data_IF_035364392050
#
_entry.id   IF_035364392050
#
_cell.length_a   1.000
_cell.length_b   1.000
_cell.length_c   1.000
_cell.angle_alpha   90.00
_cell.angle_beta   90.00
_cell.angle_gamma   90.00
#
_symmetry.space_group_name_H-M   'P 1'
#
loop_
_entity.id
_entity.type
_entity.pdbx_description
1 polymer ?
#
# COMPACT_ATOMS: atom_id res chain seq x y z
N UNK A 1 30.32 -3.15 -1.59
CA UNK A 1 28.71 -4.07 -1.64
C UNK A 1 27.97 -3.32 -2.80
N UNK A 2 27.60 -4.13 -3.55
CA UNK A 2 26.81 -4.04 -4.46
C UNK A 2 25.55 -2.80 -4.69
N UNK A 3 25.11 -1.94 -5.21
CA UNK A 3 24.41 -0.98 -5.11
C UNK A 3 22.92 -1.57 -4.89
N UNK A 4 22.36 -0.94 -4.15
CA UNK A 4 21.08 -1.91 -3.72
C UNK A 4 20.03 -0.97 -4.45
N UNK A 5 19.60 -1.12 -5.56
CA UNK A 5 18.57 -0.24 -6.34
C UNK A 5 17.53 -0.94 -6.46
N UNK A 6 16.51 0.00 -6.89
CA UNK A 6 14.63 -0.62 -6.76
C UNK A 6 14.44 0.27 -7.68
N UNK A 7 13.53 0.03 -9.08
CA UNK A 7 12.77 0.71 -9.61
C UNK A 7 11.25 0.58 -9.34
N UNK A 8 10.52 1.49 -8.57
CA UNK A 8 9.53 1.47 -8.13
C UNK A 8 8.34 2.09 -9.10
N UNK A 9 7.05 1.50 -9.75
CA UNK A 9 5.79 2.11 -10.02
C UNK A 9 4.98 1.81 -9.47
N UNK A 10 4.01 2.93 -8.63
CA UNK A 10 3.35 2.89 -8.11
C UNK A 10 1.54 3.73 -8.53
N UNK A 11 0.66 2.91 -9.02
CA UNK A 11 -0.31 3.40 -9.85
C UNK A 11 -1.30 3.88 -9.02
N UNK A 12 -1.58 5.43 -9.28
CA UNK A 12 -3.00 6.01 -9.33
C UNK A 12 -3.69 5.67 -9.69
N UNK A 13 -5.31 5.67 -9.91
CA UNK A 13 -6.16 5.00 -10.34
C UNK A 13 -7.92 4.96 -9.70
N UNK A 14 -9.00 5.30 -10.26
CA UNK A 14 -9.89 5.90 -10.57
C UNK A 14 -10.80 4.24 -10.33
N UNK A 15 -11.01 3.39 -9.77
CA UNK A 15 -11.75 2.57 -9.80
C UNK A 15 -13.18 2.56 -9.91
N UNK A 16 -13.83 2.10 -11.12
CA UNK A 16 -15.35 1.94 -11.01
C UNK A 16 -16.12 0.52 -10.42
N UNK A 17 -17.03 1.80 -8.92
CA UNK A 17 -17.55 0.73 -7.93
C UNK A 17 -18.33 -0.64 -8.51
N UNK A 18 -18.05 -1.52 -7.57
CA UNK A 18 -18.61 -2.56 -7.99
C UNK A 18 -18.27 -3.50 -9.80
N UNK A 19 -17.45 -2.69 -10.50
CA UNK A 19 -16.97 -3.42 -11.63
C UNK A 19 -15.73 -3.94 -12.03
N UNK A 20 -15.41 -5.14 -11.25
CA UNK A 20 -14.01 -5.48 -11.28
C UNK A 20 -13.28 -6.09 -12.31
N UNK A 21 -14.27 -6.50 -14.05
CA UNK A 21 -13.65 -6.54 -15.03
C UNK A 21 -13.12 -4.98 -15.73
N UNK A 22 -13.61 -4.13 -15.50
CA UNK A 22 -13.61 -2.94 -16.05
C UNK A 22 -12.38 -2.55 -15.17
N UNK A 23 -11.67 -2.64 -13.79
CA UNK A 23 -11.19 -2.46 -12.96
C UNK A 23 -9.93 -3.00 -13.64
N UNK A 24 -9.60 -4.18 -13.80
CA UNK A 24 -8.84 -5.14 -14.26
C UNK A 24 -8.19 -4.84 -15.83
N UNK A 25 -9.44 -4.29 -16.41
CA UNK A 25 -8.54 -3.66 -17.64
C UNK A 25 -8.23 -2.08 -17.55
N UNK A 26 -8.60 -1.62 -16.82
CA UNK A 26 -7.86 0.09 -16.83
C UNK A 26 -6.99 -0.32 -15.91
N UNK A 27 -6.49 -1.32 -14.81
CA UNK A 27 -5.04 -1.47 -14.45
C UNK A 27 -4.08 -2.01 -15.60
N UNK A 28 -4.53 -2.62 -16.52
CA UNK A 28 -3.61 -3.39 -17.59
C UNK A 28 -3.54 -2.15 -18.65
N UNK A 29 -4.16 -1.61 -18.76
CA UNK A 29 -3.80 -0.22 -19.45
C UNK A 29 -3.15 0.86 -18.94
N UNK A 30 -3.21 1.22 -17.97
CA UNK A 30 -2.17 2.26 -16.86
C UNK A 30 -0.91 1.58 -16.92
N UNK A 31 -1.09 0.21 -16.44
CA UNK A 31 0.73 -0.52 -16.31
C UNK A 31 1.34 -0.46 -18.00
N UNK A 32 0.00 -0.52 -19.19
CA UNK A 32 0.94 -0.45 -20.37
C UNK A 32 0.95 0.82 -20.95
N UNK A 33 0.72 1.63 -20.24
CA UNK A 33 0.84 3.13 -20.80
C UNK A 33 1.84 3.92 -20.22
N UNK A 34 2.24 3.48 -18.85
CA UNK A 34 3.08 4.64 -17.85
C UNK A 34 3.99 3.84 -17.24
N UNK A 35 4.36 2.01 -17.05
CA UNK A 35 5.21 1.28 -16.59
C UNK A 35 6.37 0.74 -17.07
N UNK A 36 7.96 1.42 -17.47
CA UNK A 36 8.64 0.97 -17.74
C UNK A 36 9.08 -0.09 -17.59
N UNK A 37 10.09 -0.88 -18.71
CA UNK A 37 10.60 -2.47 -18.59
C UNK A 37 11.80 -2.51 -17.59
N UNK A 38 11.95 -1.12 -16.94
CA UNK A 38 13.18 -1.46 -15.92
C UNK A 38 12.20 -1.69 -14.53
N UNK A 39 11.09 -1.39 -14.18
CA UNK A 39 10.74 -1.62 -13.05
C UNK A 39 10.80 -2.74 -12.31
N UNK A 40 11.16 -2.85 -11.30
CA UNK A 40 10.96 -4.04 -10.29
C UNK A 40 10.01 -4.38 -9.69
N UNK A 41 9.21 -3.03 -9.63
CA UNK A 41 7.96 -3.47 -8.19
C UNK A 41 6.86 -2.91 -9.06
N UNK A 42 6.22 -3.40 -9.28
CA UNK A 42 4.60 -2.32 -9.35
C UNK A 42 3.54 -2.63 -7.86
N UNK A 43 3.27 -1.27 -7.59
CA UNK A 43 2.20 -1.68 -6.53
C UNK A 43 0.74 -0.54 -6.81
N UNK A 44 -0.47 -1.27 -6.91
CA UNK A 44 -1.63 -0.78 -6.80
C UNK A 44 -2.34 -0.45 -5.70
N UNK A 45 -3.27 0.42 -5.69
CA UNK A 45 -4.09 1.03 -4.35
C UNK A 45 -5.18 -0.06 -4.01
N UNK A 46 -5.53 0.19 -2.98
CA UNK A 46 -6.68 -0.38 -1.80
C UNK A 46 -7.55 -0.42 -2.53
N UNK A 47 -8.43 -1.77 -2.51
CA UNK A 47 -9.68 -2.00 -2.74
C UNK A 47 -10.21 -1.86 -4.19
N UNK A 48 -8.82 -1.61 -4.94
CA UNK A 48 -8.85 -1.35 -6.46
C UNK A 48 -10.10 -2.24 -7.66
N UNK A 49 -10.06 -3.16 -6.87
CA UNK A 49 -11.13 -4.20 -7.66
C UNK A 49 -12.61 -3.47 -7.48
N UNK A 50 -12.84 -3.53 -6.34
CA UNK A 50 -14.19 -3.10 -6.38
C UNK A 50 -14.44 -1.55 -5.90
N UNK A 51 -13.61 -0.99 -6.12
CA UNK A 51 -13.65 0.40 -5.21
C UNK A 51 -13.96 0.69 -3.87
N UNK A 52 -14.05 1.91 -3.66
CA UNK A 52 -14.53 1.66 -1.91
C UNK A 52 -15.76 2.03 -1.38
N UNK A 53 -16.41 0.76 -1.72
CA UNK A 53 -18.04 0.51 -1.58
C UNK A 53 -18.19 -0.46 -0.64
N UNK A 54 -18.01 -0.71 0.65
CA UNK A 54 -18.65 -1.84 2.10
C UNK A 54 -19.64 -2.23 1.40
N UNK A 55 -20.95 -2.09 0.90
CA UNK A 55 -22.22 -2.78 0.40
C UNK A 55 -21.50 -3.44 -0.13
N UNK A 56 -20.76 -3.90 -1.65
CA UNK A 56 -20.45 -4.43 -2.72
C UNK A 56 -19.01 -5.00 -2.05
N UNK A 57 -18.33 -5.24 -0.74
CA UNK A 57 -17.54 -5.79 -0.63
C UNK A 57 -17.78 -7.76 -0.46
N UNK A 58 -18.90 -7.95 0.30
CA UNK A 58 -19.02 -9.65 0.50
C UNK A 58 -19.39 -10.01 -0.58
N UNK A 59 -19.83 -9.47 -1.57
CA UNK A 59 -20.35 -9.51 -3.34
C UNK A 59 -19.21 -9.85 -4.00
N UNK A 60 -18.24 -8.97 -3.95
CA UNK A 60 -16.94 -9.18 -4.86
C UNK A 60 -15.81 -10.18 -4.55
N UNK A 61 -16.45 -10.43 -2.93
CA UNK A 61 -15.23 -11.27 -2.09
C UNK A 61 -14.85 -12.92 -3.18
N UNK A 62 -13.18 -12.91 -3.06
CA UNK A 62 -13.08 -14.20 -3.30
C UNK A 62 -12.27 -14.89 -2.56
N UNK A 63 -12.12 -16.40 -2.55
CA UNK A 63 -11.35 -17.33 -1.70
C UNK A 63 -9.94 -16.80 -2.29
N UNK A 64 -9.11 -17.06 -1.64
CA UNK A 64 -7.45 -17.06 -2.18
C UNK A 64 -7.10 -18.04 -3.01
N UNK A 65 -7.75 -19.44 -2.72
CA UNK A 65 -7.39 -20.36 -3.57
C UNK A 65 -7.41 -20.23 -5.03
N UNK A 66 -9.15 -19.51 -5.55
CA UNK A 66 -9.56 -19.85 -6.21
C UNK A 66 -9.98 -18.11 -6.88
N UNK A 67 -8.97 -17.15 -6.62
CA UNK A 67 -9.38 -15.68 -7.12
C UNK A 67 -8.28 -15.24 -8.27
N UNK A 68 -9.86 -14.93 -9.07
CA UNK A 68 -9.55 -14.37 -10.12
C UNK A 68 -8.50 -12.42 -10.14
N UNK A 69 -8.89 -12.23 -9.08
CA UNK A 69 -7.64 -11.01 -8.53
C UNK A 69 -6.18 -11.58 -8.52
N UNK A 70 -5.82 -12.73 -7.84
CA UNK A 70 -4.36 -13.20 -7.76
C UNK A 70 -4.39 -13.43 -9.15
N UNK A 71 -4.88 -14.17 -10.00
CA UNK A 71 -4.61 -14.83 -11.56
C UNK A 71 -4.27 -14.12 -12.06
N UNK A 72 -4.86 -12.75 -12.11
CA UNK A 72 -4.90 -11.41 -12.94
C UNK A 72 -3.48 -11.27 -13.21
N UNK A 73 -3.40 -10.59 -11.17
CA UNK A 73 -1.79 -10.67 -10.78
C UNK A 73 -0.96 -10.96 -11.43
N UNK A 74 -0.58 -12.48 -11.04
CA UNK A 74 0.02 -13.34 -11.70
C UNK A 74 0.62 -13.28 -12.77
N UNK A 75 -0.67 -13.09 -13.85
CA UNK A 75 -0.33 -13.07 -15.21
C UNK A 75 0.31 -12.06 -15.93
N UNK A 76 0.21 -10.36 -14.63
CA UNK A 76 1.03 -8.94 -14.86
C UNK A 76 2.39 -9.64 -14.63
N UNK A 77 2.80 -9.84 -13.06
CA UNK A 77 4.04 -10.35 -12.78
C UNK A 77 5.10 -10.70 -13.88
N UNK A 78 4.72 -11.81 -13.92
CA UNK A 78 5.00 -13.10 -15.51
C UNK A 78 5.30 -11.96 -16.39
N UNK A 79 4.33 -11.41 -17.39
CA UNK A 79 4.38 -10.54 -18.47
C UNK A 79 5.44 -9.47 -18.62
N UNK A 80 5.44 -8.75 -17.44
CA UNK A 80 6.64 -7.98 -17.15
C UNK A 80 7.58 -8.04 -16.59
N UNK A 81 8.08 -9.26 -15.89
CA UNK A 81 8.65 -9.91 -15.33
C UNK A 81 9.10 -9.03 -13.94
N UNK A 82 8.01 -8.76 -13.06
CA UNK A 82 8.31 -7.67 -11.79
C UNK A 82 7.26 -8.02 -10.70
N UNK A 83 7.76 -7.85 -9.37
CA UNK A 83 7.47 -8.02 -8.34
C UNK A 83 6.09 -6.93 -8.56
N UNK A 84 4.62 -7.72 -7.63
CA UNK A 84 3.67 -7.13 -7.48
C UNK A 84 3.09 -6.87 -6.13
N UNK A 85 3.23 -5.45 -5.39
CA UNK A 85 2.06 -5.43 -4.40
C UNK A 85 0.33 -5.15 -5.10
N UNK A 86 -0.20 -5.90 -4.63
CA UNK A 86 -1.09 -6.34 -5.57
C UNK A 86 -2.48 -5.18 -5.15
N UNK A 87 -1.82 -3.88 -4.09
CA UNK A 87 -2.48 -3.08 -3.28
C UNK A 87 -3.95 -3.92 -2.39
N UNK A 88 -5.20 -3.83 -2.50
CA UNK A 88 -5.87 -4.55 -2.15
C UNK A 88 -7.25 -5.37 -2.74
N UNK A 89 -7.44 -6.58 -2.36
CA UNK A 89 -8.75 -7.05 -2.27
C UNK A 89 -9.98 -7.31 -1.48
N UNK A 90 -10.96 -7.59 -1.95
CA UNK A 90 -11.94 -8.46 -0.24
C UNK A 90 -11.65 -10.18 -0.68
N UNK A 91 -10.68 -10.39 0.31
CA UNK A 91 -10.57 -11.87 0.41
C UNK A 91 -11.75 -12.14 1.49
N UNK A 92 -12.52 -13.76 0.99
CA UNK A 92 -13.28 -14.49 1.77
C UNK A 92 -12.88 -15.91 2.46
N UNK A 93 -12.55 -15.84 3.74
CA UNK A 93 -12.05 -16.95 4.59
C UNK A 93 -13.24 -18.10 4.45
N UNK A 94 -14.37 -17.25 4.86
CA UNK A 94 -15.62 -18.96 5.33
C UNK A 94 -16.62 -17.78 4.98
N UNK A 95 -17.76 -18.59 5.28
CA UNK A 95 -19.20 -18.01 4.70
C UNK A 95 -18.67 -16.19 5.29
N UNK A 96 -18.44 -16.14 6.82
CA UNK A 96 -19.06 -15.25 7.61
C UNK A 96 -17.95 -14.00 7.56
N UNK A 97 -16.33 -14.73 7.14
CA UNK A 97 -15.00 -13.79 7.67
C UNK A 97 -14.46 -13.49 6.04
N UNK A 98 -14.43 -12.13 6.22
CA UNK A 98 -14.05 -11.30 5.09
C UNK A 98 -12.68 -10.48 5.47
N UNK A 99 -11.92 -10.22 4.46
CA UNK A 99 -10.77 -9.49 5.03
C UNK A 99 -10.41 -8.21 4.52
N UNK A 100 -10.04 -7.23 3.95
CA UNK A 100 -9.28 -6.47 3.36
C UNK A 100 -7.80 -6.67 3.21
N UNK A 101 -7.28 -7.22 2.20
CA UNK A 101 -6.26 -8.07 2.22
C UNK A 101 -5.08 -7.74 0.65
N UNK A 102 -3.87 -7.28 1.21
CA UNK A 102 -3.25 -6.94 0.10
C UNK A 102 -2.36 -8.63 -0.04
N UNK A 103 -2.63 -8.81 -2.04
CA UNK A 103 -1.32 -9.82 -1.85
C UNK A 103 -0.55 -9.60 -2.23
N UNK A 104 0.94 -10.45 -2.21
CA UNK A 104 1.90 -9.53 -3.07
C UNK A 104 2.29 -11.23 -4.02
N UNK A 105 2.96 -10.54 -5.05
CA UNK A 105 2.86 -11.53 -6.23
C UNK A 105 4.99 -11.53 -6.39
N UNK A 106 5.58 -12.24 -7.04
CA UNK A 106 6.74 -12.48 -6.87
C UNK A 106 6.76 -12.32 -8.81
N UNK A 107 7.86 -12.42 -9.29
CA UNK A 107 8.27 -12.21 -10.58
C UNK A 107 7.85 -13.25 -11.23
N UNK A 108 7.81 -15.10 -10.65
CA UNK A 108 7.04 -16.37 -11.30
C UNK A 108 5.46 -16.15 -11.12
N UNK A 109 5.16 -14.83 -10.85
CA UNK A 109 4.09 -14.94 -10.79
C UNK A 109 3.08 -15.99 -9.62
N UNK A 110 3.76 -15.86 -8.68
CA UNK A 110 3.61 -16.90 -7.22
C UNK A 110 3.15 -15.71 -6.07
N UNK A 111 1.98 -16.48 -5.37
CA UNK A 111 1.28 -15.35 -4.42
C UNK A 111 2.49 -16.30 -3.25
N UNK A 112 3.18 -14.75 -2.86
CA UNK A 112 4.04 -15.16 -1.66
C UNK A 112 4.14 -14.63 -0.41
N UNK A 113 3.21 -14.09 -0.65
CA UNK A 113 2.74 -13.50 0.96
C UNK A 113 1.17 -12.75 0.83
N UNK A 114 0.59 -12.26 1.86
CA UNK A 114 -0.42 -11.74 1.99
C UNK A 114 -0.85 -10.96 3.22
N UNK A 115 -0.90 -9.44 3.38
CA UNK A 115 -1.24 -9.08 4.66
C UNK A 115 -2.63 -8.51 4.73
N UNK A 116 -3.76 -8.97 5.65
CA UNK A 116 -4.89 -8.03 5.85
C UNK A 116 -5.00 -7.26 6.74
N UNK A 117 -5.68 -6.49 6.56
CA UNK A 117 -5.47 -4.73 7.24
C UNK A 117 -5.96 -4.87 8.70
N UNK A 118 -4.82 -4.27 9.28
CA UNK A 118 -4.85 -4.21 10.86
C UNK A 118 -6.22 -3.61 11.55
N UNK A 119 -6.20 -2.58 10.94
CA UNK A 119 -7.27 -1.56 11.32
C UNK A 119 -7.91 -0.82 10.44
N UNK A 120 -9.49 -1.08 10.78
CA UNK A 120 -10.74 -0.86 9.99
C UNK A 120 -11.32 0.26 10.50
N UNK A 121 -11.33 1.14 9.14
CA UNK A 121 -12.15 2.08 9.18
C UNK A 121 -13.42 3.08 10.28
N UNK A 122 -13.48 3.58 11.25
CA UNK A 122 -14.98 3.34 11.97
C UNK A 122 -15.68 4.97 12.02
N UNK A 123 -14.90 5.77 11.34
CA UNK A 123 -15.21 7.28 11.31
C UNK A 123 -16.14 8.05 10.52
N UNK A 124 -16.45 9.20 10.36
CA UNK A 124 -17.42 10.14 9.49
C UNK A 124 -18.66 9.26 9.37
N UNK A 125 -19.33 8.28 10.00
CA UNK A 125 -20.28 7.87 9.26
C UNK A 125 -20.37 6.41 8.83
N UNK A 126 -19.16 6.14 8.25
CA UNK A 126 -18.32 4.43 7.45
C UNK A 126 -17.98 4.18 9.07
N UNK A 127 -18.58 2.53 8.74
CA UNK A 127 -18.33 1.38 9.42
C UNK A 127 -17.53 0.54 9.00
N UNK A 128 -16.41 0.25 8.43
CA UNK A 128 -15.80 -0.64 7.42
C UNK A 128 -15.95 -2.22 8.39
N UNK A 129 -15.82 -1.59 9.73
CA UNK A 129 -15.75 -3.79 10.70
C UNK A 129 -17.38 -4.29 10.31
N UNK A 130 -18.19 -3.37 10.42
CA UNK A 130 -19.65 -4.03 9.40
C UNK A 130 -19.35 -5.50 8.64
N UNK A 131 -18.21 -5.08 7.56
CA UNK A 131 -18.06 -6.15 6.39
C UNK A 131 -17.17 -6.79 6.14
N UNK A 132 -15.73 -6.94 7.49
CA UNK A 132 -14.98 -6.88 7.41
C UNK A 132 -14.15 -7.23 7.99
N UNK A 133 -13.38 -8.23 8.75
CA UNK A 133 -12.65 -8.39 9.77
C UNK A 133 -11.22 -7.92 9.85
N UNK A 134 -10.62 -7.47 11.35
CA UNK A 134 -9.37 -7.13 11.26
C UNK A 134 -8.80 -8.41 11.52
N UNK A 135 -7.01 -7.66 10.45
CA UNK A 135 -5.85 -8.38 10.52
C UNK A 135 -5.43 -8.96 11.60
N UNK A 136 -4.50 -9.99 11.92
CA UNK A 136 -4.20 -10.33 13.27
C UNK A 136 -2.76 -9.70 12.94
N UNK A 137 -1.70 -9.74 11.89
CA UNK A 137 -0.06 -9.31 12.29
C UNK A 137 -0.13 -9.08 11.22
N UNK A 138 0.83 -7.90 11.44
CA UNK A 138 1.72 -6.71 10.36
C UNK A 138 2.05 -7.99 9.72
N UNK A 139 3.16 -7.98 8.40
CA UNK A 139 3.74 -8.95 7.65
C UNK A 139 4.37 -8.03 6.59
N UNK A 140 5.61 -8.42 6.99
CA UNK A 140 6.97 -7.54 6.15
C UNK A 140 7.28 -9.21 4.90
N UNK A 141 7.50 -8.35 4.06
CA UNK A 141 8.19 -9.46 2.62
C UNK A 141 9.19 -9.15 2.45
N UNK A 142 10.39 -9.95 1.85
CA UNK A 142 11.72 -9.73 1.78
C UNK A 142 11.41 -9.92 -0.27
N UNK A 143 11.80 -8.77 -0.81
CA UNK A 143 11.76 -8.18 -2.11
C UNK A 143 13.44 -8.13 -2.66
N UNK A 144 13.84 -9.01 -2.87
CA UNK A 144 15.27 -9.29 -3.62
C UNK A 144 16.35 -8.94 -2.79
N UNK A 145 16.30 -8.91 -1.06
CA UNK A 145 17.39 -8.23 0.09
C UNK A 145 16.71 -7.03 0.54
N UNK A 146 15.47 -6.38 0.14
CA UNK A 146 14.34 -5.37 0.29
C UNK A 146 13.14 -5.49 1.48
N UNK A 147 13.98 -5.04 2.72
CA UNK A 147 12.33 -5.88 3.64
C UNK A 147 11.69 -4.55 3.23
N UNK A 148 10.08 -4.99 2.85
CA UNK A 148 9.26 -4.15 2.85
C UNK A 148 8.05 -4.33 3.82
N UNK A 149 7.29 -3.98 4.74
CA UNK A 149 6.14 -3.35 5.18
C UNK A 149 5.26 -2.89 4.68
N UNK A 150 3.93 -3.76 4.88
CA UNK A 150 2.64 -3.66 3.96
C UNK A 150 1.22 -3.22 4.79
N UNK A 151 1.08 -1.95 4.53
CA UNK A 151 -0.01 -1.56 5.49
C UNK A 151 -1.23 -0.85 4.55
N UNK A 152 -2.53 -1.20 5.03
CA UNK A 152 -3.70 -0.45 4.51
C UNK A 152 -4.34 1.09 4.71
N UNK A 153 -4.55 1.59 4.15
CA UNK A 153 -5.11 2.82 4.58
C UNK A 153 -4.97 3.28 5.99
N UNK A 154 -6.10 3.25 6.41
CA UNK A 154 -6.21 3.43 7.47
C UNK A 154 -5.19 3.13 9.31
N UNK A 155 -4.62 2.14 8.21
CA UNK A 155 -3.02 1.77 9.44
C UNK A 155 -2.48 2.98 9.50
N UNK A 156 -2.52 3.99 8.65
CA UNK A 156 -0.87 5.13 8.43
C UNK A 156 -1.71 5.60 9.95
N UNK A 157 -2.95 5.70 10.29
CA UNK A 157 -2.85 6.56 11.29
C UNK A 157 -2.02 6.08 12.95
N UNK A 158 -1.48 4.50 12.79
CA UNK A 158 -1.34 4.49 13.33
C UNK A 158 0.55 4.32 13.55
N UNK A 159 0.81 5.33 14.25
CA UNK A 159 1.88 5.23 14.09
C UNK A 159 3.14 3.60 14.73
N UNK A 160 2.34 3.16 15.40
CA UNK A 160 3.00 1.52 16.44
C UNK A 160 3.36 0.39 15.05
N UNK A 161 2.68 0.48 14.22
CA UNK A 161 2.73 -0.36 13.77
C UNK A 161 4.14 -0.26 12.54
N UNK A 162 4.07 1.12 11.72
CA UNK A 162 5.63 1.53 11.44
C UNK A 162 6.85 1.27 11.96
N UNK A 163 6.86 1.54 13.44
CA UNK A 163 7.07 2.03 14.32
C UNK A 163 8.07 -0.05 14.58
N UNK A 164 7.24 -0.68 14.43
CA UNK A 164 7.30 -2.66 14.77
C UNK A 164 8.03 -2.97 13.57
N UNK A 165 7.66 -2.53 12.58
CA UNK A 165 8.11 -2.68 11.01
C UNK A 165 9.78 -2.24 11.05
N UNK A 166 10.52 -1.31 11.73
CA UNK A 166 11.88 -0.62 11.51
C UNK A 166 12.21 -1.19 12.60
N UNK A 167 11.49 -1.42 13.68
CA UNK A 167 12.42 -2.34 14.66
C UNK A 167 12.69 -3.66 14.22
N UNK A 168 11.92 -4.31 13.25
CA UNK A 168 12.33 -6.00 12.69
C UNK A 168 13.42 -5.46 11.45
N UNK A 169 13.58 -4.18 11.35
CA UNK A 169 14.64 -3.80 10.12
C UNK A 169 13.98 -3.63 8.46
N UNK A 170 12.43 -3.05 8.22
CA UNK A 170 12.12 -2.18 7.70
C UNK A 170 13.03 -1.47 6.90
N UNK A 171 13.01 -1.68 5.45
CA UNK A 171 13.84 -0.67 4.60
C UNK A 171 12.66 0.34 3.19
N UNK A 172 12.09 -0.21 3.21
CA UNK A 172 10.58 0.48 2.60
C UNK A 172 9.43 0.03 3.20
N UNK A 173 8.81 0.84 3.66
CA UNK A 173 7.45 0.84 4.15
C UNK A 173 6.18 1.12 2.90
N UNK A 174 5.22 0.39 2.71
CA UNK A 174 4.14 0.66 1.41
C UNK A 174 2.32 0.97 2.62
N UNK A 175 1.69 1.84 1.68
CA UNK A 175 0.53 2.34 2.07
C UNK A 175 -0.35 2.31 0.62
N UNK A 176 -1.08 1.23 0.65
CA UNK A 176 -1.84 1.51 -0.13
C UNK A 176 -3.29 1.74 0.25
N UNK A 177 -4.31 3.06 -0.44
CA UNK A 177 -5.17 3.42 -0.09
C UNK A 177 -6.32 3.93 -1.08
N UNK A 178 -7.39 4.15 -0.29
CA UNK A 178 -8.64 4.78 -0.93
C UNK A 178 -9.36 5.88 0.38
N UNK A 179 -8.32 6.58 0.27
CA UNK A 179 -8.32 8.02 0.70
C UNK A 179 -9.17 9.07 0.05
N UNK A 180 -10.17 9.15 1.18
CA UNK A 180 -10.73 10.36 0.71
C UNK A 180 -10.50 11.90 1.32
N UNK A 181 -11.02 12.53 -0.18
CA UNK A 181 -10.48 14.33 -0.48
C UNK A 181 -10.69 14.73 0.48
N UNK A 182 -12.03 14.55 1.37
CA UNK A 182 -11.95 15.46 2.62
C UNK A 182 -10.68 16.00 3.77
N UNK A 183 -9.74 14.79 3.62
CA UNK A 183 -8.42 14.48 4.08
C UNK A 183 -7.16 14.86 4.01
N UNK A 184 -6.85 16.07 3.14
CA UNK A 184 -5.48 16.02 2.35
C UNK A 184 -4.43 16.41 2.91
N UNK A 185 -4.92 17.74 4.48
CA UNK A 185 -3.93 17.35 5.18
C UNK A 185 -3.02 16.02 6.38
N UNK A 186 -4.18 15.64 6.76
CA UNK A 186 -3.71 13.96 7.35
C UNK A 186 -3.21 13.16 6.53
N UNK A 187 -3.42 13.06 4.92
CA UNK A 187 -2.80 12.10 3.85
C UNK A 187 -1.17 13.08 3.95
N UNK A 188 -0.99 14.16 3.59
CA UNK A 188 0.22 14.80 3.37
C UNK A 188 1.47 14.27 4.70
N UNK A 189 0.91 15.01 5.83
CA UNK A 189 1.62 15.02 6.57
C UNK A 189 1.88 13.28 7.57
N UNK A 190 1.13 12.18 7.59
CA UNK A 190 0.82 11.22 7.93
C UNK A 190 1.98 10.51 7.23
N UNK A 191 1.92 10.28 5.54
CA UNK A 191 3.00 9.87 4.34
C UNK A 191 4.25 10.23 4.98
N UNK A 192 4.74 11.78 4.70
CA UNK A 192 5.77 12.33 5.22
C UNK A 192 6.29 11.44 6.51
N UNK A 193 5.89 11.79 7.53
CA UNK A 193 6.37 11.35 8.80
C UNK A 193 6.44 10.09 9.23
N UNK A 194 5.70 9.13 8.44
CA UNK A 194 6.03 7.48 8.58
C UNK A 194 7.54 7.24 7.92
N UNK A 195 7.77 7.96 6.67
CA UNK A 195 9.11 7.94 6.39
C UNK A 195 9.94 8.54 7.41
N UNK A 196 10.19 9.67 7.87
CA UNK A 196 10.69 10.46 8.24
C UNK A 196 11.24 9.77 9.79
N UNK A 197 10.29 9.39 10.70
CA UNK A 197 10.32 8.84 11.72
C UNK A 197 10.66 7.19 11.76
N UNK A 198 10.85 6.85 10.96
CA UNK A 198 11.09 5.53 10.80
C UNK A 198 12.86 5.68 10.13
N UNK A 199 13.38 6.17 9.35
CA UNK A 199 14.33 6.48 8.39
C UNK A 199 13.93 5.31 7.29
N UNK A 200 12.77 5.28 6.72
CA UNK A 200 12.94 4.19 5.40
C UNK A 200 12.52 5.01 4.51
N UNK A 201 12.43 4.66 3.57
CA UNK A 201 11.45 5.06 2.29
C UNK A 201 10.00 4.34 2.39
N UNK A 202 9.24 5.46 1.57
CA UNK A 202 7.57 5.14 1.69
C UNK A 202 7.17 5.34 0.38
N UNK A 203 6.76 4.16 0.16
CA UNK A 203 5.31 4.32 -1.00
C UNK A 203 3.97 4.56 0.06
N UNK A 204 3.30 5.60 -0.72
CA UNK A 204 1.96 6.02 -0.22
C UNK A 204 0.98 6.62 -1.75
N UNK A 205 0.17 5.26 -2.34
CA UNK A 205 -0.44 5.66 -3.15
C UNK A 205 -1.98 5.19 -2.41
N UNK A 206 -3.03 5.66 -3.34
CA UNK A 206 -4.32 5.87 -3.49
C UNK A 206 -5.00 6.15 -4.49
N UNK A 207 -6.38 5.05 -4.32
CA UNK A 207 -7.45 5.84 -5.76
C UNK A 207 -7.60 7.51 -6.19
N UNK A 208 -8.32 7.44 -6.96
CA UNK A 208 -8.34 9.04 -7.31
C UNK A 208 -9.89 9.09 -7.68
N UNK A 209 -10.35 10.02 -8.02
CA UNK A 209 -11.70 10.49 -8.80
C UNK A 209 -12.89 10.02 -7.26
N UNK A 210 -13.98 9.98 -8.46
CA UNK A 210 -15.63 10.06 -7.69
C UNK A 210 -15.54 8.15 -7.05
N UNK A 211 -16.16 8.34 -5.91
CA UNK A 211 -16.87 7.11 -5.12
C UNK A 211 -18.35 6.92 -5.84
N UNK A 212 -19.28 7.88 -4.76
CA UNK A 212 -20.82 7.41 -4.83
C UNK A 212 -21.04 8.79 -3.91
N UNK A 213 -22.42 9.56 -3.89
CA UNK A 213 -23.12 10.83 -3.42
C UNK A 213 -22.19 11.34 -3.04
N UNK A 214 -21.49 12.13 -3.95
CA UNK A 214 -20.85 13.69 -3.93
C UNK A 214 -19.52 13.00 -2.80
N UNK A 215 -19.04 11.98 -2.85
CA UNK A 215 -17.91 11.25 -2.43
C UNK A 215 -16.61 11.46 -3.09
N UNK A 216 -14.97 11.73 -2.78
CA UNK A 216 -14.55 11.37 -3.71
C UNK A 216 -12.74 11.05 -3.10
N UNK A 217 -12.05 9.81 -3.76
CA UNK A 217 -10.92 9.53 -3.20
C UNK A 217 -9.96 11.04 -3.94
N UNK A 218 -8.63 11.21 -3.22
CA UNK A 218 -7.92 12.16 -3.03
C UNK A 218 -7.29 12.26 -4.22
N UNK A 219 -6.40 11.05 -4.55
CA UNK A 219 -5.62 11.02 -5.13
C UNK A 219 -3.98 11.49 -4.49
N UNK A 220 -3.40 12.14 -5.32
CA UNK A 220 -2.09 12.32 -4.28
C UNK A 220 -1.16 11.72 -3.66
N UNK A 221 -0.91 10.53 -4.59
CA UNK A 221 0.03 9.46 -4.22
C UNK A 221 1.39 9.66 -4.54
N UNK A 222 2.17 9.32 -3.77
CA UNK A 222 3.53 10.05 -3.46
C UNK A 222 4.78 8.55 -3.24
N UNK A 223 5.95 8.53 -4.04
CA UNK A 223 7.08 7.89 -3.35
C UNK A 223 7.74 9.21 -2.47
N UNK A 224 8.45 8.54 -0.97
CA UNK A 224 9.37 9.77 -0.59
C UNK A 224 10.00 8.89 0.22
N UNK A 225 11.26 9.81 0.09
CA UNK A 225 12.32 9.30 0.77
C UNK A 225 12.73 9.36 2.27
N UNK A 226 13.77 8.82 2.91
CA UNK A 226 14.10 8.37 3.89
C UNK A 226 14.26 9.96 5.00
N UNK A 227 14.36 10.45 4.40
CA UNK A 227 14.48 12.49 4.86
C UNK A 227 13.22 13.10 4.85
N UNK A 228 11.75 12.06 4.00
CA UNK A 228 10.84 13.06 3.89
C UNK A 228 11.04 13.57 2.63
N UNK A 229 11.92 13.82 1.28
CA UNK A 229 12.05 14.23 0.60
C UNK A 229 10.83 13.63 -0.44
N UNK A 230 10.61 13.92 -1.62
CA UNK A 230 9.36 13.46 -2.50
C UNK A 230 10.02 13.38 -3.62
N UNK A 231 10.22 11.99 -4.23
CA UNK A 231 10.53 11.22 -4.88
C UNK A 231 9.98 11.28 -6.46
N UNK A 232 8.63 11.23 -6.10
CA UNK A 232 7.73 11.27 -6.97
C UNK A 232 6.77 11.24 -6.52
N UNK A 233 5.64 12.01 -7.49
CA UNK A 233 4.25 12.69 -7.03
C UNK A 233 3.50 12.73 -7.72
N UNK A 234 1.63 12.23 -7.87
CA UNK A 234 0.82 12.80 -8.63
C UNK A 234 -0.17 13.97 -7.66
N UNK A 235 -0.02 14.93 -8.50
CA UNK A 235 -0.56 15.94 -7.71
C UNK A 235 -2.17 16.56 -7.75
N UNK A 236 -2.57 15.73 -8.71
CA UNK A 236 -4.23 15.96 -8.88
C UNK A 236 -5.24 14.49 -8.43
N UNK A 237 -6.33 14.20 -8.89
CA UNK A 237 -7.01 13.30 -9.35
C UNK A 237 -6.74 12.63 -10.62
N UNK A 238 -5.62 12.86 -11.38
CA UNK A 238 -5.23 12.12 -12.45
C UNK A 238 -5.06 10.69 -12.64
N UNK A 239 -5.37 9.65 -13.54
CA UNK A 239 -5.03 8.25 -13.49
C UNK A 239 -3.47 7.92 -13.99
N UNK A 240 -2.71 7.74 -13.35
CA UNK A 240 -1.71 7.57 -14.07
C UNK A 240 -0.15 6.51 -12.99
N UNK A 241 1.06 6.53 -13.47
CA UNK A 241 1.67 6.20 -12.46
C UNK A 241 3.03 7.12 -11.90
N UNK A 242 3.47 6.87 -10.83
CA UNK A 242 4.55 7.34 -10.75
C UNK A 242 5.57 6.39 -10.29
N UNK A 243 6.88 6.73 -10.34
CA UNK A 243 8.14 6.04 -10.63
C UNK A 243 8.87 6.76 -10.07
N UNK A 244 9.91 5.66 -9.47
CA UNK A 244 11.34 6.29 -8.52
C UNK A 244 12.42 5.45 -8.62
N UNK A 245 13.70 5.03 -8.86
CA UNK A 245 14.32 4.49 -8.22
C UNK A 245 14.82 4.91 -6.82
N UNK A 246 14.90 3.74 -6.19
CA UNK A 246 15.25 3.85 -4.85
C UNK A 246 16.58 3.41 -4.43
N UNK A 247 17.67 4.14 -4.38
CA UNK A 247 19.01 3.84 -3.35
C UNK A 247 19.32 3.68 -2.20
N UNK A 248 19.21 2.57 -1.93
CA UNK A 248 19.28 2.23 -0.46
C UNK A 248 21.11 2.39 0.35
N UNK A 249 21.44 2.09 -0.20
CA UNK A 249 22.79 2.64 0.06
C UNK A 249 22.87 4.10 1.10
N UNK A 250 22.73 5.01 0.34
CA UNK A 250 22.34 6.64 1.57
C UNK A 250 21.61 6.32 2.13
N UNK A 251 20.54 6.17 2.15
CA UNK A 251 19.78 5.28 3.09
C UNK A 251 20.20 4.53 4.75
N UNK A 252 20.90 3.61 4.38
CA UNK A 252 21.99 2.92 5.58
C UNK A 252 22.87 3.75 5.63
N UNK A 253 23.84 4.60 5.23
CA UNK A 253 25.28 5.45 5.44
C UNK A 253 23.73 6.43 6.46
N UNK A 254 22.54 7.00 6.31
CA UNK A 254 22.27 7.88 6.88
C UNK A 254 21.89 7.12 8.08
N UNK A 255 21.23 6.14 7.99
CA UNK A 255 20.87 5.37 9.90
C UNK A 255 22.00 5.28 10.88
N UNK A 256 23.60 4.77 9.93
CA UNK A 256 24.53 4.80 10.78
C UNK A 256 24.70 5.99 11.66
N UNK A 257 24.44 7.54 10.74
CA UNK A 257 24.64 8.73 11.69
C UNK A 257 23.94 8.95 12.54
N UNK A 258 22.59 8.87 12.22
CA UNK A 258 21.21 8.98 12.52
C UNK A 258 20.55 8.02 13.40
N UNK A 259 21.43 7.95 14.48
CA UNK A 259 20.98 6.52 15.88
C UNK A 259 19.15 6.90 16.50
N UNK A 260 18.67 7.42 15.84
CA UNK A 260 17.72 8.10 17.08
C UNK A 260 16.84 6.53 17.35
N UNK A 261 16.41 5.47 16.42
CA UNK A 261 16.34 4.18 16.81
C UNK A 261 16.76 3.41 18.03
N UNK A 262 17.75 3.79 18.35
CA UNK A 262 18.42 3.33 19.03
C UNK A 262 18.32 3.85 20.77
N UNK A 263 17.88 5.27 20.80
CA UNK A 263 17.39 6.10 21.47
C UNK A 263 15.90 5.62 21.89
N UNK A 264 15.33 5.05 20.99
CA UNK A 264 13.88 4.52 21.57
C UNK A 264 13.75 3.57 23.28
N UNK A 265 13.20 4.44 24.04
CA UNK A 265 13.21 3.38 24.99
C UNK A 265 11.93 1.92 24.65
N UNK A 266 12.58 1.10 26.25
CA UNK A 266 11.66 0.28 25.63
C UNK A 266 10.42 -0.14 26.25
N UNK A 267 10.03 1.06 27.08
CA UNK A 267 8.79 1.21 27.47
C UNK A 267 8.74 3.06 27.71
N UNK A 268 7.35 3.20 27.63
CA UNK A 268 6.86 4.39 28.01
C UNK A 268 5.56 4.74 28.84
N UNK A 269 5.52 5.48 29.49
CA UNK A 269 4.91 5.37 31.04
C UNK A 269 4.64 6.70 30.81
N UNK A 270 2.72 6.93 31.09
CA UNK A 270 2.63 8.01 31.26
C UNK A 270 1.84 8.77 32.81
N UNK A 271 2.54 9.04 33.49
CA UNK A 271 2.17 9.50 35.01
C UNK A 271 1.25 10.67 34.75
N UNK A 272 0.07 10.02 35.32
CA UNK A 272 -1.26 10.88 35.06
C UNK A 272 -1.60 11.62 36.83
N UNK A 273 -1.12 12.79 36.85
CA UNK A 273 -1.50 13.86 38.22
C UNK A 273 -2.82 14.47 38.55
#
# INVERSE_FOLDING_TARGET
MEEKEINISAIQMCSKVGDKKSNFKKVSELISRDVHSETDIIILPEVWTVGWSPKHFRESAEFINNSETVDFLSSLAKKYNCWIIGGSFIEKEDDETFYNTCPVINRKGELVCKYSKNHLFSYYGCDEGKFITNGKNPVMVNIEGIKTGLTVCYDIRFPEIYRAYRKAGADLLVNCAAWGLKKPIPWECMTRCRAVENQTFMVALTQSGYIENDEWNIGHSRIIDYKGESLAEIKDQKEGAMTACLNFNEMYEFRDKCTCMNDIKETYEVEII
#
